data_IF_579844088562
#
_entry.id   IF_579844088562
#
_cell.length_a   1.000
_cell.length_b   1.000
_cell.length_c   1.000
_cell.angle_alpha   90.00
_cell.angle_beta   90.00
_cell.angle_gamma   90.00
#
_symmetry.space_group_name_H-M   'P 1'
#
loop_
_entity.id
_entity.type
_entity.pdbx_description
1 polymer ?
#
# COMPACT_ATOMS: atom_id res chain seq x y z
N UNK A 1 13.10 -3.01 9.36
CA UNK A 1 11.88 -2.20 8.63
C UNK A 1 11.99 -0.88 9.12
N UNK A 2 12.33 0.01 8.35
CA UNK A 2 12.91 1.36 8.45
C UNK A 2 11.37 2.40 8.81
N UNK A 3 10.96 2.63 9.65
CA UNK A 3 9.88 3.63 10.02
C UNK A 3 9.42 4.14 9.26
N UNK A 4 10.47 4.55 8.89
CA UNK A 4 9.66 6.27 7.38
C UNK A 4 9.21 5.73 6.13
N UNK A 5 9.76 4.42 5.69
CA UNK A 5 9.07 3.68 4.74
C UNK A 5 7.77 4.18 4.14
N UNK A 6 6.93 3.71 5.08
CA UNK A 6 5.29 4.07 4.76
C UNK A 6 4.77 5.00 5.13
N UNK A 7 5.67 6.42 5.36
CA UNK A 7 4.90 7.49 5.09
C UNK A 7 5.43 8.30 3.74
N UNK A 8 6.61 7.70 3.60
CA UNK A 8 7.29 8.05 1.46
C UNK A 8 6.07 7.53 0.75
N UNK A 9 5.56 6.07 0.72
CA UNK A 9 4.48 5.59 0.36
C UNK A 9 3.41 6.16 0.15
N UNK A 10 2.87 6.60 1.41
CA UNK A 10 1.64 7.15 1.53
C UNK A 10 1.38 8.13 0.78
N UNK A 11 2.32 9.39 0.76
CA UNK A 11 2.54 10.49 0.42
C UNK A 11 2.80 10.58 -0.91
N UNK A 12 3.39 9.83 -1.75
CA UNK A 12 3.49 9.52 -2.94
C UNK A 12 2.31 9.49 -3.83
N UNK A 13 1.38 7.89 -2.89
CA UNK A 13 0.33 7.65 -3.31
C UNK A 13 -0.88 8.59 -3.07
N UNK A 14 -1.09 9.44 -2.21
CA UNK A 14 -2.06 10.56 -2.23
C UNK A 14 -1.41 11.67 -3.18
N UNK A 15 -0.43 12.26 -2.74
CA UNK A 15 -0.04 13.43 -3.09
C UNK A 15 1.01 13.36 -4.29
N UNK A 16 1.88 12.64 -5.07
CA UNK A 16 2.73 12.38 -5.96
C UNK A 16 3.73 13.03 -5.32
N UNK A 17 3.74 12.88 -4.23
CA UNK A 17 5.20 13.41 -3.43
C UNK A 17 6.53 12.67 -3.77
N UNK A 18 7.87 13.19 -4.28
CA UNK A 18 9.09 12.49 -4.49
C UNK A 18 9.87 12.85 -3.31
N UNK A 19 10.41 11.36 -3.08
CA UNK A 19 11.65 11.30 -1.62
C UNK A 19 12.17 12.10 -1.11
N UNK A 20 13.14 12.76 -2.68
CA UNK A 20 13.60 14.39 -2.11
C UNK A 20 12.68 15.46 -1.91
N UNK A 21 11.63 15.51 -1.93
CA UNK A 21 10.76 16.74 -1.52
C UNK A 21 9.67 16.38 -0.36
N UNK A 22 10.16 15.51 0.13
CA UNK A 22 9.58 14.84 1.84
C UNK A 22 10.41 15.44 2.63
N UNK A 23 10.17 16.23 3.64
CA UNK A 23 10.60 16.63 4.54
C UNK A 23 9.91 15.99 6.04
N UNK A 24 10.55 15.14 7.37
CA UNK A 24 9.80 14.94 7.87
C UNK A 24 10.47 15.54 9.22
N UNK A 25 9.59 16.42 9.76
CA UNK A 25 10.05 17.28 11.10
C UNK A 25 10.61 16.79 12.26
N UNK A 26 9.30 15.49 12.65
CA UNK A 26 9.47 14.74 14.20
C UNK A 26 9.27 13.72 14.13
N UNK A 27 9.21 12.78 14.41
CA UNK A 27 8.48 11.42 14.88
C UNK A 27 8.69 11.22 15.85
N UNK A 28 7.58 10.74 16.56
CA UNK A 28 7.57 10.45 18.35
C UNK A 28 6.58 8.91 18.02
N UNK A 29 6.67 8.13 19.34
CA UNK A 29 5.62 7.05 19.62
C UNK A 29 4.76 7.90 20.45
N UNK A 30 3.06 7.55 19.94
CA UNK A 30 1.96 8.35 20.53
C UNK A 30 1.04 6.57 21.27
N UNK A 31 0.71 7.14 22.39
CA UNK A 31 -0.17 6.40 22.86
C UNK A 31 -1.61 6.11 22.28
N UNK A 32 -1.85 4.60 22.57
CA UNK A 32 -3.11 4.66 21.92
C UNK A 32 -4.39 5.89 22.38
N UNK A 33 -4.40 6.17 23.70
CA UNK A 33 -5.67 7.18 23.63
C UNK A 33 -5.43 8.39 22.95
N UNK A 34 -4.01 8.86 22.84
CA UNK A 34 -3.60 10.40 21.99
C UNK A 34 -3.76 10.13 20.45
N UNK A 35 -3.53 8.95 20.01
CA UNK A 35 -4.07 8.62 18.64
C UNK A 35 -5.39 9.39 18.32
N UNK A 36 -5.40 10.73 17.08
CA UNK A 36 -6.51 11.39 16.69
C UNK A 36 -7.42 10.91 15.23
N UNK A 37 -6.32 10.45 14.63
CA UNK A 37 -6.78 9.27 13.69
C UNK A 37 -7.82 7.89 13.31
N UNK A 38 -9.05 8.01 12.89
CA UNK A 38 -10.34 7.20 13.29
C UNK A 38 -9.61 5.96 12.71
N UNK A 39 -9.10 5.85 11.25
CA UNK A 39 -8.32 4.28 10.45
C UNK A 39 -7.22 3.71 11.60
N UNK A 40 -7.06 4.55 12.27
CA UNK A 40 -5.62 3.98 13.35
C UNK A 40 -6.63 3.77 14.82
N UNK A 41 -7.69 4.47 15.07
CA UNK A 41 -8.28 4.25 16.19
C UNK A 41 -8.91 2.73 16.52
N UNK A 42 -9.41 2.32 15.06
CA UNK A 42 -10.51 0.93 15.26
C UNK A 42 -9.47 -0.57 15.24
N UNK A 43 -7.97 0.00 15.34
CA UNK A 43 -6.96 -1.35 15.64
C UNK A 43 -6.81 -1.34 17.60
N UNK A 44 -7.39 -0.07 18.09
CA UNK A 44 -6.87 -0.25 19.33
C UNK A 44 -8.02 -1.27 20.69
N UNK A 45 -8.96 -1.50 19.85
CA UNK A 45 -10.16 -1.73 20.27
C UNK A 45 -9.93 -2.73 20.25
N UNK A 46 -9.69 -4.03 21.19
CA UNK A 46 -9.44 -5.43 21.09
C UNK A 46 -11.01 -6.19 21.08
N UNK A 47 -11.62 -5.61 20.70
CA UNK A 47 -13.03 -6.51 20.35
C UNK A 47 -12.79 -7.50 19.48
N UNK A 48 -12.04 -9.02 19.63
CA UNK A 48 -12.28 -9.77 18.73
C UNK A 48 -13.53 -9.92 17.64
N UNK A 49 -12.71 -9.15 16.19
CA UNK A 49 -13.69 -9.96 15.25
C UNK A 49 -13.83 -9.36 14.37
N UNK A 50 -12.38 -8.80 13.38
CA UNK A 50 -11.92 -8.65 12.14
C UNK A 50 -12.05 -9.66 11.54
N UNK A 51 -13.06 -10.58 10.69
CA UNK A 51 -12.91 -11.79 10.04
C UNK A 51 -11.35 -11.65 8.98
N UNK A 52 -10.72 -12.64 8.81
CA UNK A 52 -9.69 -12.71 8.15
C UNK A 52 -10.19 -12.68 6.79
N UNK A 53 -9.51 -11.74 5.88
CA UNK A 53 -9.45 -11.65 4.54
C UNK A 53 -9.65 -13.08 3.69
N UNK A 54 -10.10 -12.86 2.67
CA UNK A 54 -10.51 -13.86 1.85
C UNK A 54 -9.59 -13.89 0.96
N UNK A 55 -8.75 -15.06 1.12
CA UNK A 55 -7.65 -14.51 0.00
C UNK A 55 -8.52 -15.10 -1.04
N UNK A 56 -8.44 -14.34 -2.51
CA UNK A 56 -8.44 -14.85 -3.63
C UNK A 56 -7.59 -15.76 -4.45
N UNK A 57 -7.64 -16.75 -4.49
CA UNK A 57 -7.02 -17.56 -5.01
C UNK A 57 -6.15 -17.43 -6.45
N UNK A 58 -4.90 -17.21 -6.34
CA UNK A 58 -4.48 -16.22 -7.57
C UNK A 58 -4.75 -17.68 -8.74
N UNK A 59 -5.26 -17.30 -9.72
CA UNK A 59 -5.88 -18.05 -10.75
C UNK A 59 -4.98 -18.15 -11.83
N UNK A 60 -4.00 -19.75 -12.20
CA UNK A 60 -2.79 -20.09 -13.07
C UNK A 60 -2.52 -19.34 -14.59
N UNK A 61 -4.31 -18.83 -14.66
CA UNK A 61 -4.33 -18.86 -16.00
C UNK A 61 -3.39 -17.51 -16.90
N UNK A 62 -2.54 -16.66 -15.21
CA UNK A 62 -2.44 -15.39 -15.74
C UNK A 62 -1.13 -15.31 -15.98
N UNK A 63 -0.57 -16.30 -16.10
CA UNK A 63 1.08 -16.77 -16.84
C UNK A 63 1.76 -16.97 -17.83
N UNK A 64 0.13 -17.20 -19.04
CA UNK A 64 0.41 -18.00 -20.30
C UNK A 64 0.79 -16.56 -20.98
N UNK A 65 1.47 -16.10 -21.77
CA UNK A 65 1.84 -14.83 -22.56
C UNK A 65 1.38 -15.92 -24.06
N UNK A 66 1.00 -14.92 -24.74
CA UNK A 66 1.52 -14.95 -26.34
C UNK A 66 1.17 -13.38 -27.05
N UNK A 67 2.71 -13.41 -27.45
CA UNK A 67 3.60 -12.52 -27.56
C UNK A 67 2.50 -12.07 -29.23
N UNK A 68 2.36 -11.14 -29.32
CA UNK A 68 2.02 -9.95 -30.57
C UNK A 68 3.37 -10.29 -31.82
N UNK A 69 3.61 -10.98 -32.36
CA UNK A 69 4.16 -10.76 -33.16
C UNK A 69 4.01 -10.13 -34.47
N UNK A 70 4.99 -9.33 -35.01
CA UNK A 70 4.95 -9.18 -36.10
C UNK A 70 4.12 -8.97 -37.07
N UNK A 71 3.38 -8.37 -37.65
CA UNK A 71 2.66 -8.87 -38.98
C UNK A 71 3.66 -8.04 -40.00
N UNK A 72 4.22 -8.86 -40.36
CA UNK A 72 5.10 -8.33 -41.42
C UNK A 72 4.62 -8.78 -42.83
N UNK A 73 4.35 -8.11 -43.62
CA UNK A 73 3.80 -7.94 -45.10
C UNK A 73 2.30 -7.15 -45.40
N UNK A 74 2.48 -6.42 -45.58
CA UNK A 74 1.97 -6.09 -47.22
C UNK A 74 2.72 -4.90 -47.72
N UNK A 75 3.70 -4.83 -48.85
CA UNK A 75 3.53 -4.14 -49.85
C UNK A 75 3.70 -2.36 -49.77
#
# INVERSE_FOLDING_TARGET
MSPFSLSHRDMGARHRARAHSIQIMKVQVIAANKCRRPAIKQFHVSVSGLPPRTHKPRSYSDRAGVRQGSDVLLV
#
